data_IF_506088216152
#
_entry.id   IF_506088216152
#
_cell.length_a   1.000
_cell.length_b   1.000
_cell.length_c   1.000
_cell.angle_alpha   90.00
_cell.angle_beta   90.00
_cell.angle_gamma   90.00
#
_symmetry.space_group_name_H-M   'P 1'
#
loop_
_entity.id
_entity.type
_entity.pdbx_description
1 polymer ?
#
# COMPACT_ATOMS: atom_id res chain seq x y z
N UNK A 1 -46.38 -50.39 24.26
CA UNK A 1 -44.74 -50.59 24.74
C UNK A 1 -43.90 -49.76 23.37
N UNK A 2 -44.13 -50.24 22.55
CA UNK A 2 -43.60 -49.51 21.43
C UNK A 2 -43.68 -48.71 20.71
N UNK A 3 -44.52 -47.90 20.47
CA UNK A 3 -44.79 -46.24 20.30
C UNK A 3 -43.67 -45.33 20.93
N UNK A 4 -43.77 -45.44 22.09
CA UNK A 4 -42.90 -44.41 23.14
C UNK A 4 -41.46 -44.82 22.90
N UNK A 5 -41.07 -46.12 22.36
CA UNK A 5 -39.53 -46.24 22.24
C UNK A 5 -38.91 -45.38 20.67
N UNK A 6 -39.69 -45.66 19.62
CA UNK A 6 -39.77 -44.45 18.52
C UNK A 6 -39.82 -43.69 18.45
N UNK A 7 -41.14 -42.54 19.02
CA UNK A 7 -40.97 -41.27 19.95
C UNK A 7 -39.90 -40.65 20.84
N UNK A 8 -39.22 -41.74 21.52
CA UNK A 8 -37.56 -41.04 22.20
C UNK A 8 -36.46 -41.16 21.02
N UNK A 9 -36.32 -42.03 20.69
CA UNK A 9 -35.51 -42.34 19.39
C UNK A 9 -35.37 -41.11 18.27
N UNK A 10 -36.35 -40.77 17.97
CA UNK A 10 -37.18 -39.14 16.75
C UNK A 10 -36.66 -38.24 17.72
N UNK A 11 -36.79 -38.07 18.84
CA UNK A 11 -35.81 -37.13 19.64
C UNK A 11 -35.11 -36.53 19.62
N UNK A 12 -34.24 -37.76 20.06
CA UNK A 12 -32.75 -38.00 20.11
C UNK A 12 -32.27 -37.49 19.02
N UNK A 13 -32.55 -38.60 17.65
CA UNK A 13 -32.34 -37.89 16.50
C UNK A 13 -32.33 -36.70 15.60
N UNK A 14 -33.24 -36.21 16.13
CA UNK A 14 -33.67 -34.42 15.85
C UNK A 14 -32.58 -33.48 16.86
N UNK A 15 -32.61 -34.00 17.88
CA UNK A 15 -31.76 -33.33 18.68
C UNK A 15 -30.21 -33.40 18.53
N UNK A 16 -29.81 -34.31 17.84
CA UNK A 16 -28.18 -34.86 17.15
C UNK A 16 -28.14 -34.11 15.87
N UNK A 17 -29.07 -34.30 15.17
CA UNK A 17 -29.00 -33.00 13.73
C UNK A 17 -29.26 -31.70 14.16
N UNK A 18 -29.39 -31.22 15.49
CA UNK A 18 -29.62 -29.57 15.32
C UNK A 18 -28.56 -29.23 16.41
N UNK A 19 -27.52 -30.00 16.98
CA UNK A 19 -26.10 -29.99 17.08
C UNK A 19 -25.33 -29.82 16.17
N UNK A 20 -25.39 -30.63 14.98
CA UNK A 20 -24.48 -30.36 14.42
C UNK A 20 -24.36 -29.21 13.08
N UNK A 21 -26.04 -29.03 13.09
CA UNK A 21 -26.22 -27.27 12.32
C UNK A 21 -25.49 -25.92 13.14
N UNK A 22 -25.44 -26.06 14.43
CA UNK A 22 -24.80 -25.31 15.13
C UNK A 22 -23.18 -25.14 15.21
N UNK A 23 -22.82 -25.91 14.58
CA UNK A 23 -20.87 -26.43 14.22
C UNK A 23 -20.36 -25.52 12.97
N UNK A 24 -21.53 -25.47 11.95
CA UNK A 24 -21.24 -24.37 11.24
C UNK A 24 -20.59 -23.25 11.52
N UNK A 25 -19.29 -23.23 12.10
CA UNK A 25 -18.55 -21.89 12.56
C UNK A 25 -18.86 -21.06 11.15
N UNK A 26 -19.20 -19.86 11.11
CA UNK A 26 -18.88 -18.94 9.93
C UNK A 26 -17.58 -18.43 10.46
N UNK A 27 -16.75 -18.95 9.00
CA UNK A 27 -15.79 -18.47 8.91
C UNK A 27 -15.92 -17.36 8.28
N UNK A 28 -15.74 -15.87 9.05
CA UNK A 28 -15.43 -14.51 9.01
C UNK A 28 -14.42 -14.09 8.14
N UNK A 29 -14.37 -14.79 6.46
CA UNK A 29 -13.58 -13.99 5.51
C UNK A 29 -13.82 -12.10 5.62
N UNK A 30 -12.51 -12.22 5.89
CA UNK A 30 -12.52 -10.15 5.63
C UNK A 30 -12.74 -10.00 4.55
N UNK A 31 -13.16 -8.64 5.01
CA UNK A 31 -13.62 -7.77 3.22
C UNK A 31 -11.68 -7.02 3.02
N UNK A 32 -11.85 -6.67 1.62
CA UNK A 32 -10.75 -5.55 1.45
C UNK A 32 -10.16 -4.84 1.94
N UNK A 33 -12.07 -4.08 2.34
CA UNK A 33 -11.97 -3.01 3.25
C UNK A 33 -11.90 -3.04 4.82
N UNK A 34 -12.22 -4.07 5.24
CA UNK A 34 -11.42 -4.63 6.64
C UNK A 34 -10.35 -4.78 6.71
N UNK A 35 -9.82 -5.46 5.57
CA UNK A 35 -8.13 -5.51 5.36
C UNK A 35 -7.47 -4.15 5.39
N UNK A 36 -7.81 -3.18 4.56
CA UNK A 36 -7.01 -2.38 4.56
C UNK A 36 -7.11 -1.24 5.84
N UNK A 37 -8.57 -0.89 6.47
CA UNK A 37 -9.05 -0.71 7.76
C UNK A 37 -7.55 -1.03 8.82
N UNK A 38 -7.22 -2.39 8.78
CA UNK A 38 -6.59 -2.86 9.48
C UNK A 38 -5.14 -2.34 9.48
N UNK A 39 -4.37 -2.22 8.02
CA UNK A 39 -3.49 -1.99 7.48
C UNK A 39 -3.21 -0.46 8.21
N UNK A 40 -4.51 0.33 8.22
CA UNK A 40 -4.20 1.95 8.81
C UNK A 40 -4.22 1.64 10.42
N UNK A 41 -4.89 1.30 10.70
CA UNK A 41 -4.89 0.98 12.46
C UNK A 41 -3.40 0.46 12.93
N UNK A 42 -2.51 -0.25 12.40
CA UNK A 42 -1.28 -0.96 12.60
C UNK A 42 -0.52 0.06 11.71
N UNK A 43 -0.43 1.39 10.95
CA UNK A 43 0.27 2.12 10.87
C UNK A 43 0.75 3.36 11.79
N UNK A 44 2.02 3.35 12.13
CA UNK A 44 2.35 4.14 13.20
C UNK A 44 1.58 5.69 12.94
N UNK A 45 1.30 6.46 14.13
CA UNK A 45 0.79 7.66 14.34
C UNK A 45 1.72 8.45 14.28
N UNK A 46 2.19 9.40 13.41
CA UNK A 46 3.19 10.69 13.43
C UNK A 46 2.32 11.87 12.80
N UNK A 47 2.78 12.93 13.41
CA UNK A 47 2.92 14.22 12.76
C UNK A 47 4.21 14.60 11.53
N UNK A 48 5.07 14.62 11.76
CA UNK A 48 6.25 14.59 11.25
C UNK A 48 6.80 13.16 11.33
N UNK A 49 7.25 12.94 10.63
CA UNK A 49 8.57 11.53 10.14
C UNK A 49 10.07 12.08 9.70
N UNK A 50 11.02 11.81 9.92
CA UNK A 50 12.36 11.87 9.23
C UNK A 50 12.57 10.47 9.26
N UNK A 51 13.49 9.95 8.55
CA UNK A 51 13.79 8.66 7.65
C UNK A 51 15.31 9.05 6.62
N UNK A 52 16.40 8.08 7.24
CA UNK A 52 17.59 8.89 6.53
C UNK A 52 17.79 7.08 6.10
N UNK A 53 18.01 7.37 4.84
CA UNK A 53 17.93 5.68 4.21
C UNK A 53 19.19 5.33 3.20
N UNK A 54 19.55 4.39 3.29
CA UNK A 54 20.64 3.92 2.05
C UNK A 54 20.15 3.45 0.81
N UNK A 55 19.85 3.84 -0.58
CA UNK A 55 19.38 3.27 -1.70
C UNK A 55 20.69 2.30 -2.59
N UNK A 56 20.46 1.19 -3.07
CA UNK A 56 21.77 0.46 -3.87
C UNK A 56 20.86 0.18 -4.95
N UNK A 57 21.70 0.75 -6.10
CA UNK A 57 20.73 0.50 -7.53
C UNK A 57 21.95 -0.62 -7.54
N UNK A 58 21.46 -1.19 -8.48
CA UNK A 58 22.09 -2.69 -8.94
C UNK A 58 21.90 -2.86 -10.43
N UNK A 59 22.53 -2.72 -11.34
CA UNK A 59 22.48 -2.50 -13.18
C UNK A 59 21.98 -3.82 -13.37
N UNK A 60 21.83 -4.03 -14.65
CA UNK A 60 21.83 -5.83 -15.06
C UNK A 60 22.82 -6.26 -15.42
N UNK A 61 23.87 -5.86 -15.43
CA UNK A 61 25.47 -6.32 -14.92
C UNK A 61 25.79 -6.51 -13.86
N UNK A 62 24.95 -5.63 -13.10
CA UNK A 62 25.84 -6.55 -11.36
C UNK A 62 26.48 -5.46 -10.85
N UNK A 63 26.49 -4.21 -11.53
CA UNK A 63 27.21 -2.90 -10.92
C UNK A 63 26.18 -2.30 -9.55
N UNK A 64 26.84 -1.89 -8.66
CA UNK A 64 26.31 -1.13 -7.88
C UNK A 64 26.03 0.12 -7.67
N UNK A 65 25.61 1.31 -7.40
CA UNK A 65 25.53 2.70 -7.09
C UNK A 65 24.47 3.07 -6.01
N UNK A 66 25.55 3.52 -4.83
CA UNK A 66 25.03 3.96 -3.33
C UNK A 66 24.52 5.32 -3.14
N UNK A 67 23.48 5.51 -2.93
CA UNK A 67 23.17 6.72 -2.70
C UNK A 67 22.08 7.19 -1.22
N UNK A 68 22.91 8.23 -0.47
CA UNK A 68 22.39 8.13 0.82
C UNK A 68 21.26 9.72 0.39
N UNK A 69 19.75 9.05 0.95
CA UNK A 69 18.36 10.10 0.93
C UNK A 69 18.32 10.72 2.24
N UNK A 70 17.72 11.17 2.59
CA UNK A 70 16.68 12.07 3.99
C UNK A 70 15.62 12.00 3.04
N UNK A 71 14.72 11.48 3.72
CA UNK A 71 12.91 11.91 3.80
C UNK A 71 12.78 12.34 4.78
N UNK A 72 11.51 13.59 4.64
CA UNK A 72 10.69 13.94 5.79
C UNK A 72 9.33 14.26 5.40
N UNK A 73 8.68 13.46 5.93
CA UNK A 73 6.96 13.13 5.92
C UNK A 73 6.46 14.48 6.91
N UNK A 74 5.22 14.88 5.91
CA UNK A 74 4.21 15.73 7.28
C UNK A 74 3.15 15.39 6.76
N UNK A 75 1.82 15.01 8.13
CA UNK A 75 0.66 14.69 7.87
C UNK A 75 -0.25 16.14 7.63
N UNK A 76 -0.67 16.64 6.78
CA UNK A 76 -1.78 17.95 6.56
C UNK A 76 -3.25 17.15 7.09
N UNK A 77 -4.42 18.43 6.54
CA UNK A 77 -5.62 18.53 6.27
C UNK A 77 -5.58 17.21 6.02
N UNK A 78 -6.97 16.55 6.23
CA UNK A 78 -7.65 15.52 5.15
C UNK A 78 -6.60 14.30 4.80
N UNK A 79 -5.79 13.84 5.77
CA UNK A 79 -4.96 12.68 6.27
C UNK A 79 -4.11 12.57 4.98
N UNK A 80 -3.72 14.02 4.40
CA UNK A 80 -2.83 14.00 3.55
C UNK A 80 -1.52 14.08 3.80
N UNK A 81 -0.70 13.43 2.89
CA UNK A 81 0.93 14.02 3.40
C UNK A 81 1.59 14.53 2.49
N UNK A 82 2.26 15.52 3.02
CA UNK A 82 3.93 15.88 2.26
C UNK A 82 5.06 15.80 2.39
N UNK A 83 5.73 15.21 1.40
CA UNK A 83 6.94 14.54 1.56
C UNK A 83 8.26 14.92 0.71
N UNK A 84 9.00 15.23 0.97
CA UNK A 84 10.53 15.63 1.04
C UNK A 84 11.38 14.89 0.81
N UNK A 85 12.36 14.16 -0.32
CA UNK A 85 13.12 13.58 -0.19
C UNK A 85 14.45 14.02 -1.15
N UNK A 86 15.71 13.67 -0.47
CA UNK A 86 16.66 14.63 -1.04
C UNK A 86 18.08 14.03 -0.45
N UNK A 87 18.26 13.49 -1.99
CA UNK A 87 19.72 12.97 -2.33
C UNK A 87 20.56 13.93 -1.23
N UNK A 88 22.03 13.12 0.00
CA UNK A 88 22.95 13.47 0.47
C UNK A 88 24.20 13.43 -0.21
N UNK A 89 24.36 12.04 -0.75
CA UNK A 89 25.41 11.07 -1.76
C UNK A 89 25.13 10.28 -2.94
N UNK A 90 25.62 10.01 -3.86
CA UNK A 90 26.60 10.93 -4.11
C UNK A 90 26.78 11.77 -4.55
N UNK A 91 28.26 12.91 -5.29
CA UNK A 91 28.07 13.82 -5.58
C UNK A 91 27.23 14.26 -6.95
N UNK A 92 27.11 12.90 -7.09
CA UNK A 92 26.22 13.31 -9.06
C UNK A 92 24.79 13.71 -8.81
N UNK A 93 24.45 13.47 -7.48
CA UNK A 93 22.86 13.31 -7.27
C UNK A 93 22.86 14.24 -5.82
N UNK A 94 24.05 14.49 -5.32
CA UNK A 94 24.03 15.50 -3.94
C UNK A 94 22.93 16.66 -4.19
N UNK A 95 22.20 16.65 -3.47
CA UNK A 95 21.12 18.18 -3.00
C UNK A 95 19.60 18.02 -4.26
N UNK A 96 19.55 16.45 -5.46
CA UNK A 96 18.63 16.85 -5.80
C UNK A 96 17.29 16.55 -4.74
N UNK A 97 16.30 17.03 -4.90
CA UNK A 97 15.20 16.89 -4.52
C UNK A 97 14.19 17.16 -4.66
N UNK A 98 13.13 16.10 -4.38
CA UNK A 98 12.03 15.69 -4.91
C UNK A 98 10.67 16.53 -3.44
N UNK A 99 9.63 16.71 -3.99
CA UNK A 99 8.87 17.60 -3.03
C UNK A 99 7.43 17.24 -3.85
N UNK A 100 6.87 16.25 -2.57
CA UNK A 100 5.07 15.47 -3.12
C UNK A 100 4.31 16.68 -2.25
N UNK A 101 3.41 17.31 -2.62
CA UNK A 101 2.48 18.07 -1.87
C UNK A 101 1.15 17.38 -1.57
N UNK A 102 0.35 16.86 -1.23
CA UNK A 102 -0.88 16.32 -0.80
C UNK A 102 -0.83 15.04 -1.82
N UNK A 103 0.14 13.94 -1.48
CA UNK A 103 0.24 13.07 -1.71
C UNK A 103 -0.05 12.57 -3.23
N UNK A 104 1.23 13.51 -3.88
CA UNK A 104 1.25 13.90 -5.34
C UNK A 104 0.34 14.98 -5.85
N UNK A 105 -0.36 15.54 -5.02
CA UNK A 105 -1.40 16.46 -6.16
C UNK A 105 -0.35 17.66 -6.81
N UNK A 106 1.07 17.91 -5.71
CA UNK A 106 1.94 18.90 -6.98
C UNK A 106 3.09 17.86 -6.82
N UNK A 107 3.75 17.64 -7.94
CA UNK A 107 5.49 16.83 -7.71
C UNK A 107 6.08 17.76 -8.16
N UNK A 108 7.22 18.43 -7.53
CA UNK A 108 8.44 19.54 -7.86
C UNK A 108 10.17 18.69 -7.48
N UNK A 109 10.48 18.51 -8.63
CA UNK A 109 11.57 18.41 -8.84
C UNK A 109 12.68 19.43 -8.84
N UNK A 110 13.40 19.45 -7.83
CA UNK A 110 14.82 20.16 -7.59
C UNK A 110 16.04 19.47 -7.99
N UNK A 111 16.72 20.22 -9.19
CA UNK A 111 18.58 20.18 -9.05
C UNK A 111 19.28 20.94 -8.83
N UNK A 112 20.19 21.22 -8.51
CA UNK A 112 21.10 22.25 -7.94
C UNK A 112 21.83 23.16 -9.50
N UNK A 113 22.09 21.55 -10.33
CA UNK A 113 22.57 22.13 -11.62
C UNK A 113 21.85 23.01 -12.09
N UNK A 114 20.38 23.24 -12.13
CA UNK A 114 19.56 24.31 -12.91
C UNK A 114 19.08 25.04 -11.92
N UNK A 115 19.40 24.96 -10.39
CA UNK A 115 19.39 25.78 -9.52
C UNK A 115 17.41 26.67 -9.66
N UNK A 116 16.84 25.66 -10.03
CA UNK A 116 15.78 25.90 -10.42
C UNK A 116 14.46 25.05 -9.79
N UNK A 117 13.15 24.64 -9.43
CA UNK A 117 12.44 23.58 -9.34
C UNK A 117 11.40 23.73 -10.86
N UNK A 118 11.49 22.29 -11.06
CA UNK A 118 10.78 21.89 -12.32
C UNK A 118 9.03 20.91 -11.96
N UNK A 119 8.02 21.27 -12.24
CA UNK A 119 6.91 20.42 -11.98
C UNK A 119 6.48 19.27 -12.49
N UNK A 120 6.57 18.12 -11.98
CA UNK A 120 6.09 16.93 -13.04
C UNK A 120 4.58 16.92 -12.92
N UNK A 121 4.05 16.61 -13.94
CA UNK A 121 2.69 16.93 -14.31
C UNK A 121 1.81 15.88 -15.30
N UNK A 122 1.10 15.18 -15.36
CA UNK A 122 0.70 14.96 -16.88
C UNK A 122 1.20 13.46 -16.86
N UNK A 123 1.24 13.13 -17.98
CA UNK A 123 2.04 11.75 -18.18
C UNK A 123 3.80 11.79 -17.72
N UNK A 124 3.97 12.75 -17.47
CA UNK A 124 5.67 12.85 -16.76
C UNK A 124 5.97 11.72 -15.51
N UNK A 125 4.64 11.82 -14.76
CA UNK A 125 4.51 11.14 -13.62
C UNK A 125 4.77 9.63 -13.72
N UNK A 126 4.99 9.15 -14.79
CA UNK A 126 5.64 7.87 -15.01
C UNK A 126 7.19 8.29 -15.21
N UNK A 127 7.29 9.40 -15.78
CA UNK A 127 8.94 9.18 -16.67
C UNK A 127 9.68 8.51 -14.98
N UNK A 128 10.55 7.84 -15.08
CA UNK A 128 11.67 7.43 -14.31
C UNK A 128 12.41 8.54 -12.72
N UNK A 129 12.38 8.79 -11.98
CA UNK A 129 13.05 9.41 -11.06
C UNK A 129 14.28 8.82 -10.89
N UNK A 130 15.44 10.06 -11.55
CA UNK A 130 16.63 9.86 -11.37
C UNK A 130 17.32 8.91 -11.29
N UNK A 131 17.22 8.06 -12.51
CA UNK A 131 17.67 6.89 -12.52
C UNK A 131 17.40 5.38 -11.73
N UNK A 132 16.53 6.02 -10.75
CA UNK A 132 16.05 4.78 -9.38
C UNK A 132 15.50 3.75 -10.04
N UNK A 133 14.92 3.03 -10.79
CA UNK A 133 13.78 2.33 -11.52
C UNK A 133 13.03 2.33 -10.56
N UNK A 134 12.13 3.34 -10.11
CA UNK A 134 11.08 4.00 -9.49
C UNK A 134 10.91 5.42 -10.49
N UNK A 135 9.47 5.80 -10.62
CA UNK A 135 8.66 6.50 -11.02
C UNK A 135 8.57 7.89 -9.97
N UNK A 136 8.16 8.88 -10.73
CA UNK A 136 7.68 9.77 -9.74
C UNK A 136 5.87 9.53 -9.07
N UNK A 137 5.73 9.32 -9.81
CA UNK A 137 3.95 8.51 -9.08
C UNK A 137 4.50 7.38 -8.06
N UNK A 138 5.91 6.50 -7.76
CA UNK A 138 5.79 5.90 -7.08
C UNK A 138 6.52 6.28 -5.78
N UNK A 139 7.11 7.70 -6.02
CA UNK A 139 7.67 8.24 -4.73
C UNK A 139 5.71 8.77 -4.10
N UNK A 140 4.85 9.31 -4.84
CA UNK A 140 3.99 10.04 -4.34
C UNK A 140 2.14 9.53 -4.12
N UNK A 141 2.23 8.35 -4.67
CA UNK A 141 1.00 7.38 -4.73
C UNK A 141 0.66 6.83 -3.32
N UNK A 142 -0.30 6.71 -2.63
CA UNK A 142 -0.89 6.43 -1.46
C UNK A 142 -1.83 5.42 -2.07
N UNK A 143 -0.99 3.74 -2.50
CA UNK A 143 -2.06 2.71 -2.20
C UNK A 143 -3.26 2.23 -1.46
N UNK A 144 -3.16 2.98 -0.12
CA UNK A 144 -4.22 2.83 0.68
C UNK A 144 -5.42 3.49 0.12
N UNK A 145 -5.54 4.95 -0.62
CA UNK A 145 -6.38 5.98 -1.05
C UNK A 145 -7.28 5.42 -0.65
N UNK A 146 -8.40 5.75 -0.02
CA UNK A 146 -9.87 5.11 0.07
C UNK A 146 -10.56 5.35 -1.32
N UNK A 147 -10.74 6.26 -2.33
CA UNK A 147 -11.04 6.05 -4.02
C UNK A 147 -10.97 4.62 -4.44
N UNK A 148 -9.71 4.48 -4.72
CA UNK A 148 -9.34 3.10 -5.27
C UNK A 148 -10.12 2.27 -4.89
N UNK A 149 -10.30 1.16 -6.18
CA UNK A 149 -11.25 0.10 -6.01
C UNK A 149 -10.52 -1.05 -5.60
N UNK A 150 -10.95 -1.72 -4.14
CA UNK A 150 -9.99 -2.50 -4.23
C UNK A 150 -10.81 -4.31 -3.79
N UNK A 151 -10.30 -5.39 -4.51
CA UNK A 151 -11.13 -6.71 -4.48
C UNK A 151 -9.76 -7.78 -3.55
N UNK A 152 -10.28 -8.43 -2.33
CA UNK A 152 -9.54 -9.44 -2.15
C UNK A 152 -9.53 -10.93 -3.32
N UNK A 153 -8.62 -10.41 -3.73
CA UNK A 153 -8.18 -12.30 -4.92
C UNK A 153 -7.94 -13.79 -3.90
N UNK A 154 -7.39 -13.15 -3.04
CA UNK A 154 -6.54 -14.91 -2.22
C UNK A 154 -6.55 -14.34 -0.96
N UNK A 155 -7.53 -15.05 -0.06
CA UNK A 155 -6.66 -15.75 1.37
C UNK A 155 -5.20 -16.95 0.88
N UNK A 156 -4.39 -16.29 1.89
CA UNK A 156 -3.66 -17.54 2.03
C UNK A 156 -2.98 -18.11 3.48
N UNK A 157 -1.91 -18.93 4.10
CA UNK A 157 -2.11 -19.09 5.29
C UNK A 157 -1.16 -17.96 5.84
N UNK A 158 -0.50 -17.65 5.51
CA UNK A 158 0.70 -16.18 5.39
C UNK A 158 -0.09 -14.66 5.19
N UNK A 159 -0.98 -14.59 4.24
CA UNK A 159 -0.89 -13.03 3.51
C UNK A 159 -2.43 -13.37 3.19
N UNK A 160 -2.88 -12.02 2.95
CA UNK A 160 -4.01 -11.18 2.04
C UNK A 160 -3.48 -11.17 1.01
N UNK A 161 -3.80 -11.51 -0.37
CA UNK A 161 -3.57 -10.94 -1.87
C UNK A 161 -5.15 -10.01 -2.23
N UNK A 162 -4.54 -8.61 -2.29
CA UNK A 162 -5.46 -7.55 -2.94
C UNK A 162 -5.21 -6.97 -3.91
N UNK A 163 -6.30 -6.72 -5.18
CA UNK A 163 -6.15 -6.20 -5.97
C UNK A 163 -6.63 -4.79 -5.92
N UNK A 164 -5.85 -3.46 -6.36
CA UNK A 164 -5.94 -2.32 -5.51
C UNK A 164 -5.99 -1.87 -7.36
N UNK A 165 -7.31 -1.26 -7.85
CA UNK A 165 -7.54 -0.56 -9.07
C UNK A 165 -7.25 0.83 -8.91
N UNK A 166 -6.22 1.88 -9.72
CA UNK A 166 -6.09 3.48 -9.22
C UNK A 166 -7.04 4.03 -9.82
N UNK A 167 -7.56 5.15 -9.26
CA UNK A 167 -8.46 5.85 -10.28
C UNK A 167 -7.78 7.09 -10.42
N UNK A 168 -7.95 8.04 -11.33
CA UNK A 168 -7.48 9.33 -11.65
C UNK A 168 -6.84 9.98 -12.64
N UNK A 169 -6.74 11.14 -12.76
CA UNK A 169 -5.79 11.58 -14.27
C UNK A 169 -4.50 11.05 -14.33
N UNK A 170 -3.46 10.98 -15.01
CA UNK A 170 -1.87 10.69 -14.84
C UNK A 170 -1.61 9.83 -14.20
N UNK A 171 -2.41 8.66 -13.46
CA UNK A 171 -1.63 7.27 -13.40
C UNK A 171 -1.37 6.36 -14.42
N UNK A 172 -0.40 5.56 -14.10
CA UNK A 172 0.22 4.87 -15.07
C UNK A 172 -0.36 3.10 -15.05
N UNK A 173 -0.06 3.06 -13.65
CA UNK A 173 -0.72 1.67 -13.41
C UNK A 173 -1.94 0.92 -13.28
N UNK A 174 -2.27 -0.11 -14.26
CA UNK A 174 -3.34 -0.37 -14.58
C UNK A 174 -4.32 -1.19 -13.22
N UNK A 175 -3.47 -2.02 -12.70
CA UNK A 175 -3.78 -2.48 -11.10
C UNK A 175 -2.28 -2.98 -10.17
N UNK A 176 -2.63 -2.59 -9.44
CA UNK A 176 -1.55 -3.12 -8.01
C UNK A 176 -2.20 -4.29 -7.37
N UNK A 177 -1.24 -5.34 -7.47
CA UNK A 177 -1.84 -6.04 -6.30
C UNK A 177 -0.74 -6.13 -5.11
N UNK A 178 -0.96 -6.14 -3.91
CA UNK A 178 -0.97 -5.69 -2.66
C UNK A 178 -0.83 -7.05 -2.44
N UNK A 179 0.52 -7.77 -1.56
CA UNK A 179 0.33 -8.77 -0.46
C UNK A 179 0.69 -7.94 1.14
N UNK A 180 -0.49 -8.38 2.25
CA UNK A 180 -0.75 -7.83 3.11
C UNK A 180 -0.46 -9.34 4.19
N UNK A 181 0.62 -9.03 4.74
CA UNK A 181 0.91 -10.25 6.24
C UNK A 181 -0.17 -9.80 7.33
#
# INVERSE_FOLDING_TARGET
>A
MKIRKYFFAMITVCLFFLSIVACAGTETILTADEIMDKIDETSPDYSTQKTISEMILTDKDGNEEVRDMVMFSQKVENDQTNTLVRFLSPKSVKGVTLLNINDGEKIYLYMPAYNKPRRIAGSSKSDEFMGTGLSYEDMSMDYQDKEYEKTLLQETDDAYIVEVLPSGEDISYEKIILHVD
#
